data_IF_353543738453
#
_entry.id   IF_353543738453
#
_cell.length_a   1.000
_cell.length_b   1.000
_cell.length_c   1.000
_cell.angle_alpha   90.00
_cell.angle_beta   90.00
_cell.angle_gamma   90.00
#
_symmetry.space_group_name_H-M   'P 1'
#
loop_
_entity.id
_entity.type
_entity.pdbx_description
1 polymer ?
2 non-polymer ?
3 water ?
#
# COMPACT_ATOMS: atom_id res chain seq x y z
N UNK A 2 -27.99 14.33 14.18
CA UNK A 2 -27.70 15.41 13.18
C UNK A 2 -27.82 14.83 11.76
N UNK A 3 -26.91 13.92 11.39
CA UNK A 3 -27.12 13.04 10.22
C UNK A 3 -25.93 12.22 9.73
N UNK A 4 -26.23 10.94 9.52
CA UNK A 4 -25.30 10.00 8.92
C UNK A 4 -25.12 10.28 7.42
N UNK A 5 -26.24 10.54 6.76
CA UNK A 5 -26.33 10.79 5.32
C UNK A 5 -25.51 12.08 4.97
N UNK A 6 -25.56 13.07 5.85
CA UNK A 6 -24.87 14.32 5.60
C UNK A 6 -23.38 14.20 5.86
N UNK A 7 -22.98 13.39 6.83
CA UNK A 7 -21.55 13.25 7.02
C UNK A 7 -20.96 12.52 5.78
N UNK A 8 -21.67 11.48 5.32
CA UNK A 8 -21.29 10.72 4.14
C UNK A 8 -21.18 11.59 2.90
N UNK A 9 -22.21 12.42 2.68
CA UNK A 9 -22.23 13.30 1.53
C UNK A 9 -21.06 14.28 1.63
N UNK A 10 -20.76 14.72 2.84
CA UNK A 10 -19.59 15.55 3.04
C UNK A 10 -18.23 14.88 2.67
N UNK A 11 -18.09 13.66 3.16
CA UNK A 11 -16.90 12.90 2.95
C UNK A 11 -16.74 12.67 1.45
N UNK A 12 -17.84 12.28 0.79
CA UNK A 12 -17.80 11.98 -0.63
C UNK A 12 -17.54 13.22 -1.49
N UNK A 13 -17.99 14.38 -1.00
CA UNK A 13 -17.73 15.66 -1.70
C UNK A 13 -16.24 15.89 -1.78
N UNK A 14 -15.61 15.67 -0.63
CA UNK A 14 -14.17 15.82 -0.51
C UNK A 14 -13.42 14.86 -1.47
N UNK A 15 -13.89 13.61 -1.60
CA UNK A 15 -13.23 12.67 -2.53
C UNK A 15 -13.52 13.02 -3.97
N UNK A 16 -14.66 13.68 -4.27
CA UNK A 16 -14.98 14.13 -5.64
C UNK A 16 -13.99 15.21 -6.05
N UNK A 17 -13.65 16.04 -5.10
CA UNK A 17 -12.64 17.07 -5.22
C UNK A 17 -11.29 16.42 -5.54
N UNK A 18 -10.95 15.39 -4.80
CA UNK A 18 -9.64 14.74 -4.99
C UNK A 18 -9.62 14.13 -6.37
N UNK A 19 -10.71 13.49 -6.75
CA UNK A 19 -10.81 12.79 -8.00
C UNK A 19 -10.59 13.77 -9.12
N UNK A 20 -11.12 14.98 -8.98
CA UNK A 20 -10.92 15.97 -10.05
C UNK A 20 -9.45 16.38 -10.16
N UNK A 21 -8.75 16.60 -9.01
CA UNK A 21 -7.35 16.99 -9.02
C UNK A 21 -6.56 15.84 -9.62
N UNK A 22 -6.89 14.60 -9.26
CA UNK A 22 -6.12 13.43 -9.79
C UNK A 22 -6.30 13.32 -11.28
N UNK A 23 -7.54 13.47 -11.76
CA UNK A 23 -7.76 13.49 -13.18
C UNK A 23 -6.96 14.58 -13.91
N UNK A 24 -6.95 15.79 -13.39
CA UNK A 24 -6.23 16.92 -14.05
C UNK A 24 -4.71 16.62 -14.06
N UNK A 25 -4.19 16.16 -12.93
CA UNK A 25 -2.73 15.83 -12.86
C UNK A 25 -2.39 14.79 -13.91
N UNK A 26 -3.14 13.69 -13.95
CA UNK A 26 -2.82 12.65 -14.92
C UNK A 26 -2.90 13.09 -16.38
N UNK A 27 -3.87 13.96 -16.73
CA UNK A 27 -3.91 14.48 -18.08
C UNK A 27 -2.60 15.19 -18.49
N UNK A 28 -2.00 15.92 -17.58
CA UNK A 28 -0.75 16.74 -17.75
C UNK A 28 0.57 15.90 -17.74
N UNK A 29 0.64 14.95 -16.82
CA UNK A 29 1.90 14.40 -16.40
C UNK A 29 2.50 13.50 -17.44
N UNK A 30 3.82 13.55 -17.52
CA UNK A 30 4.60 12.59 -18.31
C UNK A 30 4.30 11.17 -17.87
N UNK A 31 4.23 10.24 -18.80
CA UNK A 31 4.01 8.80 -18.47
C UNK A 31 5.31 8.09 -18.59
N UNK A 32 5.61 7.16 -17.65
CA UNK A 32 6.93 6.47 -17.73
C UNK A 32 7.07 5.65 -19.02
N UNK A 33 8.23 5.61 -19.64
CA UNK A 33 8.36 4.89 -20.94
C UNK A 33 8.74 3.45 -20.71
N UNK A 34 8.61 2.65 -21.76
CA UNK A 34 9.19 1.33 -21.76
C UNK A 34 8.42 0.39 -20.82
N UNK A 35 7.10 0.49 -20.74
CA UNK A 35 6.33 -0.40 -19.81
C UNK A 35 5.18 -1.00 -20.58
N UNK A 36 4.81 -2.23 -20.26
CA UNK A 36 3.56 -2.83 -20.71
C UNK A 36 2.69 -3.10 -19.47
N UNK A 37 1.39 -2.97 -19.62
CA UNK A 37 0.48 -3.37 -18.58
C UNK A 37 -0.57 -4.31 -19.18
N UNK A 38 -1.12 -5.15 -18.29
CA UNK A 38 -2.22 -6.04 -18.53
C UNK A 38 -3.27 -5.70 -17.53
N UNK A 39 -4.45 -5.35 -18.01
CA UNK A 39 -5.41 -4.68 -17.14
C UNK A 39 -6.69 -5.55 -16.85
N UNK A 40 -7.31 -5.18 -15.74
CA UNK A 40 -8.70 -5.58 -15.46
C UNK A 40 -8.85 -7.11 -15.29
N UNK A 41 -7.91 -7.74 -14.59
CA UNK A 41 -8.13 -9.11 -14.23
C UNK A 41 -9.01 -9.21 -12.97
N UNK A 42 -10.11 -9.97 -13.04
CA UNK A 42 -10.91 -10.31 -11.87
C UNK A 42 -10.13 -11.26 -11.04
N UNK A 43 -10.01 -10.98 -9.73
CA UNK A 43 -9.20 -11.84 -8.87
C UNK A 43 -10.03 -12.80 -8.04
N UNK A 44 -11.35 -12.70 -8.16
CA UNK A 44 -12.25 -13.73 -7.64
C UNK A 44 -13.47 -13.87 -8.52
N UNK A 45 -14.33 -14.83 -8.26
CA UNK A 45 -15.58 -14.95 -9.05
C UNK A 45 -16.59 -13.87 -8.69
N UNK A 46 -16.39 -12.65 -9.18
CA UNK A 46 -17.20 -11.50 -8.81
C UNK A 46 -17.17 -10.48 -9.93
N UNK A 47 -18.31 -9.89 -10.20
CA UNK A 47 -18.39 -8.86 -11.21
C UNK A 47 -18.24 -7.49 -10.54
N UNK A 48 -17.86 -7.46 -9.26
CA UNK A 48 -17.70 -6.14 -8.62
C UNK A 48 -16.42 -5.58 -9.32
N UNK A 49 -16.52 -4.42 -9.89
CA UNK A 49 -15.43 -3.82 -10.65
C UNK A 49 -14.21 -3.49 -9.79
N UNK A 50 -14.39 -3.33 -8.47
CA UNK A 50 -13.27 -3.12 -7.58
C UNK A 50 -12.42 -4.35 -7.29
N UNK A 51 -12.93 -5.55 -7.56
CA UNK A 51 -12.25 -6.78 -7.29
C UNK A 51 -11.48 -7.27 -8.53
N UNK A 52 -10.67 -6.33 -9.02
CA UNK A 52 -9.84 -6.49 -10.20
C UNK A 52 -8.46 -5.94 -9.93
N UNK A 53 -7.52 -6.29 -10.81
CA UNK A 53 -6.11 -5.82 -10.61
C UNK A 53 -5.46 -5.59 -12.01
N UNK A 54 -4.40 -4.79 -12.01
CA UNK A 54 -3.53 -4.57 -13.16
C UNK A 54 -2.15 -5.17 -12.83
N UNK A 55 -1.46 -5.57 -13.87
CA UNK A 55 -0.06 -6.05 -13.80
C UNK A 55 0.72 -5.17 -14.74
N UNK A 56 1.95 -4.89 -14.37
CA UNK A 56 2.82 -3.96 -15.07
C UNK A 56 4.22 -4.62 -15.12
N UNK A 57 4.87 -4.42 -16.25
CA UNK A 57 6.18 -5.01 -16.53
C UNK A 57 7.04 -4.08 -17.35
N UNK A 58 8.36 -4.21 -17.25
CA UNK A 58 9.23 -3.54 -18.22
C UNK A 58 8.86 -3.97 -19.67
N UNK A 59 8.96 -3.10 -20.64
CA UNK A 59 8.65 -3.52 -22.01
C UNK A 59 9.64 -4.57 -22.50
N UNK A 60 10.89 -4.49 -22.07
CA UNK A 60 11.98 -5.41 -22.42
C UNK A 60 12.45 -6.11 -21.17
N UNK A 61 12.04 -7.37 -21.02
CA UNK A 61 12.42 -8.16 -19.86
C UNK A 61 13.80 -8.79 -20.03
N UNK A 62 14.72 -8.40 -19.15
CA UNK A 62 16.05 -8.99 -19.11
C UNK A 62 15.97 -10.46 -18.61
N UNK A 63 14.96 -10.84 -17.81
CA UNK A 63 14.77 -12.23 -17.38
C UNK A 63 13.30 -12.72 -17.53
N UNK A 64 13.05 -14.05 -17.54
CA UNK A 64 11.68 -14.64 -17.51
C UNK A 64 10.83 -14.24 -16.32
N UNK A 65 11.47 -14.11 -15.17
CA UNK A 65 10.84 -13.68 -13.93
C UNK A 65 11.67 -12.57 -13.38
N UNK A 66 10.97 -11.65 -12.73
CA UNK A 66 11.48 -10.43 -12.18
C UNK A 66 10.96 -10.30 -10.76
N UNK A 67 11.71 -9.69 -9.87
CA UNK A 67 11.26 -9.51 -8.52
C UNK A 67 9.95 -8.74 -8.53
N UNK A 68 9.15 -9.05 -7.55
CA UNK A 68 7.79 -8.58 -7.43
C UNK A 68 7.56 -7.35 -6.56
N UNK A 69 6.72 -6.39 -7.03
CA UNK A 69 6.20 -5.34 -6.19
C UNK A 69 4.67 -5.43 -6.19
N UNK A 70 4.08 -5.30 -5.00
CA UNK A 70 2.64 -5.32 -4.86
C UNK A 70 2.25 -4.00 -4.21
N UNK A 71 1.42 -3.19 -4.90
CA UNK A 71 0.98 -1.90 -4.45
C UNK A 71 -0.47 -1.87 -3.99
N UNK A 72 -0.69 -1.28 -2.81
CA UNK A 72 -1.99 -0.95 -2.25
C UNK A 72 -2.20 0.54 -2.25
N UNK A 73 -3.07 1.01 -3.12
CA UNK A 73 -3.32 2.45 -3.26
C UNK A 73 -4.00 3.05 -2.05
N UNK A 74 -3.92 4.36 -1.95
CA UNK A 74 -4.55 5.09 -0.87
C UNK A 74 -5.85 5.77 -1.36
N UNK A 75 -6.29 6.80 -0.63
CA UNK A 75 -7.59 7.39 -0.83
C UNK A 75 -8.54 7.30 0.37
N UNK A 76 -8.01 7.27 1.57
CA UNK A 76 -8.88 7.35 2.77
C UNK A 76 -9.89 6.26 2.94
N UNK A 77 -9.62 5.09 2.33
CA UNK A 77 -10.46 3.91 2.42
C UNK A 77 -11.79 4.09 1.72
N UNK A 78 -12.13 5.36 1.34
CA UNK A 78 -13.40 5.71 0.61
C UNK A 78 -13.23 5.96 -0.90
N UNK A 79 -11.99 5.99 -1.36
CA UNK A 79 -11.69 6.46 -2.69
C UNK A 79 -10.55 5.68 -3.38
N UNK A 80 -10.63 5.61 -4.71
CA UNK A 80 -9.52 5.05 -5.50
C UNK A 80 -9.91 3.75 -6.15
N UNK A 81 -9.07 3.34 -7.08
CA UNK A 81 -9.22 2.08 -7.75
C UNK A 81 -7.85 1.59 -8.29
N UNK A 82 -7.84 0.46 -8.99
CA UNK A 82 -6.60 -0.11 -9.52
C UNK A 82 -5.83 0.82 -10.47
N UNK A 83 -6.51 1.85 -10.99
CA UNK A 83 -5.85 2.77 -11.92
C UNK A 83 -5.23 3.97 -11.27
N UNK A 84 -5.57 4.23 -10.01
CA UNK A 84 -5.16 5.51 -9.39
C UNK A 84 -3.64 5.71 -9.37
N UNK A 85 -2.90 4.64 -9.07
CA UNK A 85 -1.45 4.71 -8.88
C UNK A 85 -0.77 4.18 -10.14
N UNK A 86 -1.43 4.24 -11.30
CA UNK A 86 -0.82 3.65 -12.49
C UNK A 86 0.54 4.21 -12.83
N UNK A 87 0.74 5.53 -12.74
CA UNK A 87 2.06 6.08 -13.17
C UNK A 87 3.17 5.61 -12.24
N UNK A 88 2.88 5.51 -10.94
CA UNK A 88 3.82 5.05 -9.96
C UNK A 88 4.18 3.59 -10.20
N UNK A 89 3.17 2.76 -10.48
CA UNK A 89 3.37 1.33 -10.78
C UNK A 89 4.15 1.14 -12.06
N UNK A 90 3.82 1.95 -13.08
CA UNK A 90 4.59 1.92 -14.29
C UNK A 90 6.04 2.25 -14.09
N UNK A 91 6.30 3.32 -13.33
CA UNK A 91 7.70 3.70 -13.03
C UNK A 91 8.46 2.52 -12.37
N UNK A 92 7.88 1.98 -11.32
CA UNK A 92 8.57 0.84 -10.68
C UNK A 92 8.80 -0.31 -11.66
N UNK A 93 7.79 -0.66 -12.47
CA UNK A 93 7.96 -1.72 -13.42
C UNK A 93 9.07 -1.40 -14.40
N UNK A 94 9.20 -0.13 -14.79
CA UNK A 94 10.17 0.26 -15.83
C UNK A 94 11.59 -0.01 -15.34
N UNK A 95 11.75 -0.16 -14.03
CA UNK A 95 13.05 -0.40 -13.44
C UNK A 95 13.45 -1.85 -13.41
N UNK A 96 12.58 -2.74 -13.87
CA UNK A 96 12.88 -4.17 -14.03
C UNK A 96 12.13 -5.06 -13.02
N UNK A 97 10.89 -4.65 -12.65
CA UNK A 97 10.07 -5.34 -11.65
C UNK A 97 8.73 -5.66 -12.23
N UNK A 98 8.17 -6.79 -11.74
CA UNK A 98 6.93 -7.19 -12.08
C UNK A 98 5.99 -6.64 -10.97
N UNK A 99 4.98 -5.90 -11.39
CA UNK A 99 4.20 -5.10 -10.39
C UNK A 99 2.73 -5.47 -10.49
N UNK A 100 2.09 -5.62 -9.32
CA UNK A 100 0.68 -5.85 -9.25
C UNK A 100 0.10 -4.77 -8.43
N UNK A 101 -1.00 -4.21 -8.91
CA UNK A 101 -1.78 -3.22 -8.11
C UNK A 101 -3.25 -3.63 -8.19
N UNK A 102 -3.89 -3.71 -7.02
CA UNK A 102 -5.28 -4.16 -6.92
C UNK A 102 -6.26 -3.11 -6.54
N UNK A 103 -7.48 -3.34 -7.01
CA UNK A 103 -8.60 -2.67 -6.39
C UNK A 103 -9.06 -3.42 -5.19
N UNK A 104 -9.79 -2.72 -4.33
CA UNK A 104 -10.46 -3.23 -3.14
C UNK A 104 -11.75 -2.41 -2.96
N UNK A 105 -12.80 -3.07 -2.49
CA UNK A 105 -14.10 -2.39 -2.29
C UNK A 105 -13.90 -1.26 -1.29
N UNK A 106 -14.64 -0.18 -1.48
CA UNK A 106 -14.45 1.01 -0.68
C UNK A 106 -15.52 1.11 0.44
N UNK A 107 -15.13 1.74 1.53
CA UNK A 107 -16.07 2.26 2.53
C UNK A 107 -17.03 3.20 1.79
N UNK A 108 -18.33 3.22 2.18
CA UNK A 108 -18.87 2.54 3.33
C UNK A 108 -19.54 1.23 2.95
N UNK A 109 -19.33 0.78 1.73
CA UNK A 109 -20.03 -0.41 1.23
C UNK A 109 -19.53 -1.71 1.91
N UNK A 110 -18.29 -1.65 2.33
CA UNK A 110 -17.61 -2.66 3.12
C UNK A 110 -17.00 -1.94 4.29
N UNK A 111 -16.43 -2.73 5.18
CA UNK A 111 -15.68 -2.27 6.28
C UNK A 111 -14.26 -2.79 6.10
N UNK A 112 -13.40 -2.58 7.10
CA UNK A 112 -11.98 -3.01 7.02
C UNK A 112 -11.81 -4.52 6.70
N UNK A 113 -12.62 -5.38 7.29
CA UNK A 113 -12.52 -6.82 7.03
C UNK A 113 -12.72 -7.13 5.55
N UNK A 114 -13.70 -6.49 4.94
CA UNK A 114 -13.94 -6.71 3.51
C UNK A 114 -12.76 -6.20 2.67
N UNK A 115 -12.17 -5.11 3.05
CA UNK A 115 -10.96 -4.60 2.32
C UNK A 115 -9.76 -5.53 2.47
N UNK A 116 -9.53 -6.02 3.67
CA UNK A 116 -8.44 -6.96 3.95
C UNK A 116 -8.66 -8.28 3.16
N UNK A 117 -9.89 -8.74 3.12
CA UNK A 117 -10.24 -9.94 2.31
C UNK A 117 -9.97 -9.77 0.81
N UNK A 118 -10.32 -8.61 0.29
CA UNK A 118 -10.03 -8.25 -1.11
C UNK A 118 -8.56 -8.28 -1.40
N UNK A 119 -7.79 -7.69 -0.51
CA UNK A 119 -6.38 -7.62 -0.71
C UNK A 119 -5.77 -9.01 -0.63
N UNK A 120 -6.15 -9.81 0.39
CA UNK A 120 -5.74 -11.21 0.41
C UNK A 120 -6.14 -12.07 -0.82
N UNK A 121 -7.34 -11.81 -1.35
CA UNK A 121 -7.78 -12.49 -2.60
C UNK A 121 -6.85 -12.15 -3.77
N UNK A 122 -6.42 -10.87 -3.86
CA UNK A 122 -5.53 -10.47 -4.95
C UNK A 122 -4.16 -11.12 -4.76
N UNK A 123 -3.68 -11.22 -3.52
CA UNK A 123 -2.41 -11.87 -3.23
C UNK A 123 -2.47 -13.35 -3.61
N UNK A 124 -3.58 -14.02 -3.29
CA UNK A 124 -3.74 -15.45 -3.57
C UNK A 124 -3.83 -15.69 -5.05
N UNK A 125 -4.52 -14.83 -5.76
CA UNK A 125 -4.56 -14.87 -7.20
C UNK A 125 -3.16 -14.82 -7.75
N UNK A 126 -2.40 -13.83 -7.29
CA UNK A 126 -0.99 -13.73 -7.71
C UNK A 126 -0.11 -14.97 -7.42
N UNK A 127 -0.31 -15.59 -6.29
CA UNK A 127 0.40 -16.85 -5.94
C UNK A 127 0.06 -17.94 -6.90
N UNK A 128 -1.16 -17.98 -7.45
CA UNK A 128 -1.58 -18.96 -8.46
C UNK A 128 -1.11 -18.65 -9.86
N UNK A 129 -1.22 -17.38 -10.26
CA UNK A 129 -1.07 -17.01 -11.67
C UNK A 129 0.09 -16.11 -12.00
N UNK A 130 0.74 -15.57 -10.97
CA UNK A 130 1.85 -14.62 -11.20
C UNK A 130 3.08 -15.26 -11.82
N UNK A 131 3.59 -16.36 -11.22
CA UNK A 131 4.86 -16.88 -11.69
C UNK A 131 4.82 -17.27 -13.14
N UNK A 132 3.72 -17.81 -13.65
CA UNK A 132 3.65 -18.20 -15.05
C UNK A 132 3.79 -16.99 -15.98
N UNK A 133 3.52 -15.76 -15.50
CA UNK A 133 3.59 -14.63 -16.37
C UNK A 133 4.67 -13.64 -15.97
N UNK A 134 5.64 -14.08 -15.15
CA UNK A 134 6.82 -13.32 -14.92
C UNK A 134 7.06 -12.83 -13.49
N UNK A 135 6.24 -13.20 -12.53
CA UNK A 135 6.44 -12.73 -11.17
C UNK A 135 7.33 -13.75 -10.38
N UNK A 136 8.45 -13.25 -9.84
CA UNK A 136 9.34 -14.03 -8.93
C UNK A 136 8.82 -13.80 -7.60
N UNK A 137 8.07 -14.76 -7.03
CA UNK A 137 7.49 -14.52 -5.73
C UNK A 137 8.40 -14.91 -4.51
N UNK A 138 9.66 -15.20 -4.77
CA UNK A 138 10.67 -15.35 -3.70
C UNK A 138 11.21 -14.03 -3.15
N UNK A 139 10.97 -12.96 -3.91
CA UNK A 139 11.38 -11.58 -3.54
C UNK A 139 10.22 -10.66 -3.82
N UNK A 140 9.55 -10.23 -2.76
CA UNK A 140 8.34 -9.49 -2.86
C UNK A 140 8.41 -8.24 -2.00
N UNK A 141 8.25 -7.08 -2.63
CA UNK A 141 8.11 -5.82 -1.95
C UNK A 141 6.63 -5.47 -1.85
N UNK A 142 6.10 -5.36 -0.65
CA UNK A 142 4.74 -4.88 -0.43
C UNK A 142 4.79 -3.38 -0.08
N UNK A 143 4.01 -2.57 -0.79
CA UNK A 143 3.95 -1.14 -0.53
C UNK A 143 2.60 -0.57 -0.63
N UNK A 144 2.42 0.54 0.12
CA UNK A 144 1.15 1.22 0.17
C UNK A 144 1.36 2.63 0.59
N UNK A 145 0.51 3.51 0.07
CA UNK A 145 0.56 4.94 0.43
C UNK A 145 -0.69 5.41 1.20
N UNK A 146 -0.46 6.15 2.29
CA UNK A 146 -1.54 6.76 3.12
C UNK A 146 -2.50 5.64 3.72
N UNK A 147 -3.78 5.64 3.41
CA UNK A 147 -4.65 4.50 3.76
C UNK A 147 -4.16 3.16 3.21
N UNK A 148 -3.54 3.18 2.04
CA UNK A 148 -2.91 2.00 1.53
C UNK A 148 -1.72 1.56 2.36
N UNK A 149 -1.04 2.49 3.02
CA UNK A 149 0.04 2.13 3.96
C UNK A 149 -0.45 1.50 5.25
N UNK A 150 -1.55 2.04 5.79
CA UNK A 150 -2.29 1.35 6.86
C UNK A 150 -2.56 -0.09 6.43
N UNK A 151 -3.21 -0.27 5.28
CA UNK A 151 -3.63 -1.57 4.84
C UNK A 151 -2.44 -2.48 4.66
N UNK A 152 -1.34 -1.96 4.04
CA UNK A 152 -0.12 -2.75 3.90
C UNK A 152 0.43 -3.20 5.30
N UNK A 153 0.41 -2.31 6.30
CA UNK A 153 0.97 -2.62 7.57
C UNK A 153 0.17 -3.72 8.21
N UNK A 154 -1.16 -3.69 8.09
CA UNK A 154 -1.98 -4.76 8.68
C UNK A 154 -1.80 -6.07 7.92
N UNK A 155 -1.79 -6.01 6.60
CA UNK A 155 -1.63 -7.24 5.81
C UNK A 155 -0.31 -7.94 6.15
N UNK A 156 0.77 -7.15 6.39
CA UNK A 156 2.07 -7.76 6.79
C UNK A 156 1.93 -8.59 8.10
N UNK A 157 1.15 -8.07 9.05
CA UNK A 157 0.98 -8.73 10.36
C UNK A 157 0.05 -9.91 10.22
N UNK A 158 -1.04 -9.74 9.48
CA UNK A 158 -2.01 -10.82 9.33
C UNK A 158 -1.39 -12.05 8.63
N UNK A 159 -0.59 -11.80 7.61
CA UNK A 159 0.11 -12.85 6.91
C UNK A 159 0.96 -13.71 7.86
N UNK A 160 1.41 -13.13 8.96
CA UNK A 160 2.28 -13.80 9.93
C UNK A 160 1.49 -14.46 11.09
N UNK A 161 0.20 -14.20 11.22
CA UNK A 161 -0.52 -14.54 12.44
C UNK A 161 -1.74 -15.40 12.22
N UNK A 162 -1.70 -16.67 12.65
CA UNK A 162 -2.92 -17.50 12.53
C UNK A 162 -4.15 -16.89 13.22
N UNK A 163 -3.99 -16.32 14.40
CA UNK A 163 -5.08 -15.64 15.15
C UNK A 163 -5.73 -14.51 14.29
N UNK A 164 -4.91 -13.68 13.66
CA UNK A 164 -5.49 -12.53 12.91
C UNK A 164 -6.05 -13.05 11.61
N UNK A 165 -5.42 -14.07 11.03
CA UNK A 165 -5.99 -14.70 9.86
C UNK A 165 -7.45 -15.17 10.13
N UNK A 166 -7.66 -15.73 11.32
CA UNK A 166 -8.94 -16.23 11.70
C UNK A 166 -9.90 -15.08 11.92
N UNK A 167 -9.43 -14.04 12.58
CA UNK A 167 -10.29 -12.88 12.88
C UNK A 167 -10.71 -12.14 11.61
N UNK A 168 -9.77 -12.00 10.67
CA UNK A 168 -10.05 -11.29 9.43
C UNK A 168 -10.71 -12.16 8.34
N UNK A 169 -10.83 -13.44 8.63
CA UNK A 169 -11.32 -14.46 7.70
C UNK A 169 -10.53 -14.61 6.43
N UNK A 170 -9.20 -14.62 6.56
CA UNK A 170 -8.34 -14.88 5.43
C UNK A 170 -7.42 -16.04 5.68
N UNK A 171 -6.85 -16.60 4.64
CA UNK A 171 -5.76 -17.60 4.79
C UNK A 171 -4.44 -17.02 4.37
N UNK A 172 -3.34 -17.50 4.95
CA UNK A 172 -2.02 -17.03 4.58
C UNK A 172 -1.78 -17.36 3.10
N UNK A 173 -0.97 -16.56 2.44
CA UNK A 173 -0.63 -16.85 1.04
C UNK A 173 0.75 -17.50 1.04
N UNK A 174 1.02 -18.22 -0.03
CA UNK A 174 2.18 -19.05 -0.14
C UNK A 174 3.41 -18.29 -0.66
N UNK A 175 3.65 -17.11 -0.10
CA UNK A 175 4.92 -16.40 -0.30
C UNK A 175 5.07 -15.43 0.83
N UNK A 176 6.28 -14.85 0.98
CA UNK A 176 6.57 -13.96 2.12
C UNK A 176 6.84 -12.60 1.54
N UNK A 177 6.73 -11.60 2.38
CA UNK A 177 7.18 -10.25 2.04
C UNK A 177 8.64 -10.05 2.42
N UNK A 178 9.45 -9.58 1.46
CA UNK A 178 10.82 -9.28 1.73
C UNK A 178 11.01 -7.97 2.40
N UNK A 179 10.15 -7.03 2.07
CA UNK A 179 10.17 -5.72 2.65
C UNK A 179 8.77 -5.16 2.58
N UNK A 180 8.39 -4.35 3.55
CA UNK A 180 7.16 -3.61 3.53
C UNK A 180 7.48 -2.10 3.61
N UNK A 181 7.20 -1.40 2.52
CA UNK A 181 7.52 0.05 2.42
C UNK A 181 6.26 0.85 2.51
N UNK A 182 6.20 1.66 3.54
CA UNK A 182 5.03 2.51 3.79
C UNK A 182 5.26 3.95 3.45
N UNK A 183 4.44 4.47 2.57
CA UNK A 183 4.59 5.83 2.11
C UNK A 183 3.51 6.69 2.77
N UNK A 184 3.96 7.67 3.61
CA UNK A 184 3.04 8.48 4.43
C UNK A 184 1.83 7.69 4.98
N UNK A 185 2.11 6.62 5.68
CA UNK A 185 1.02 5.78 6.15
C UNK A 185 0.19 6.46 7.24
N UNK A 186 -1.11 6.12 7.29
CA UNK A 186 -1.96 6.45 8.43
C UNK A 186 -2.18 5.19 9.20
N UNK A 187 -1.14 4.72 9.86
CA UNK A 187 -1.17 3.35 10.34
C UNK A 187 -1.85 3.25 11.73
N UNK A 188 -2.06 4.43 12.34
CA UNK A 188 -2.73 4.56 13.65
C UNK A 188 -3.98 5.42 13.53
N UNK A 189 -4.95 4.95 12.80
CA UNK A 189 -6.06 5.82 12.52
C UNK A 189 -6.85 6.25 13.79
N UNK A 190 -6.77 5.47 14.89
CA UNK A 190 -7.46 5.83 16.14
C UNK A 190 -6.90 7.07 16.75
N UNK A 191 -5.65 7.38 16.43
CA UNK A 191 -4.98 8.59 16.91
C UNK A 191 -5.31 9.84 16.09
N UNK A 192 -6.04 9.69 14.99
CA UNK A 192 -6.43 10.84 14.18
C UNK A 192 -7.20 11.93 14.99
N UNK A 193 -8.25 11.56 15.76
CA UNK A 193 -8.89 12.62 16.58
C UNK A 193 -8.01 13.10 17.77
N UNK A 199 -12.69 18.77 13.15
CA UNK A 199 -13.05 17.67 12.25
C UNK A 199 -13.03 16.35 13.02
N UNK A 200 -13.38 16.40 14.30
CA UNK A 200 -13.38 15.19 15.13
C UNK A 200 -14.53 14.27 14.77
N UNK A 201 -15.73 14.83 14.55
CA UNK A 201 -16.90 14.01 14.19
C UNK A 201 -16.68 13.25 12.88
N UNK A 202 -15.95 13.89 11.94
CA UNK A 202 -15.57 13.24 10.67
C UNK A 202 -14.54 12.10 10.89
N UNK A 203 -13.50 12.33 11.68
CA UNK A 203 -12.58 11.29 11.99
C UNK A 203 -13.28 10.10 12.65
N UNK A 204 -14.25 10.40 13.51
CA UNK A 204 -15.04 9.36 14.22
C UNK A 204 -15.89 8.58 13.23
N UNK A 205 -16.46 9.29 12.26
CA UNK A 205 -17.19 8.67 11.18
C UNK A 205 -16.32 7.69 10.38
N UNK A 206 -15.08 8.05 10.10
CA UNK A 206 -14.21 7.13 9.36
C UNK A 206 -13.99 5.81 10.18
N UNK A 207 -13.76 5.93 11.48
CA UNK A 207 -13.36 4.82 12.34
C UNK A 207 -14.50 3.88 12.48
N UNK A 208 -15.70 4.48 12.51
CA UNK A 208 -16.96 3.77 12.57
C UNK A 208 -17.18 2.96 11.30
N UNK A 209 -16.83 3.57 10.16
CA UNK A 209 -17.01 2.91 8.89
C UNK A 209 -15.95 1.80 8.69
N UNK A 210 -14.76 2.07 9.12
CA UNK A 210 -13.71 1.01 9.14
C UNK A 210 -14.08 -0.22 10.04
N UNK A 211 -14.61 0.00 11.26
CA UNK A 211 -14.83 -1.13 12.18
C UNK A 211 -16.15 -1.84 11.84
N UNK A 212 -16.99 -1.15 11.10
CA UNK A 212 -18.37 -1.60 10.89
C UNK A 212 -19.15 -1.98 12.14
N UNK A 213 -18.76 -1.43 13.29
CA UNK A 213 -19.33 -1.74 14.61
C UNK A 213 -18.80 -3.03 15.22
N UNK A 214 -17.92 -3.73 14.50
CA UNK A 214 -17.42 -4.98 15.02
C UNK A 214 -16.29 -4.65 16.01
N UNK A 215 -16.44 -5.07 17.26
CA UNK A 215 -15.47 -4.70 18.28
C UNK A 215 -14.11 -5.38 18.07
N UNK A 216 -14.10 -6.54 17.43
CA UNK A 216 -12.87 -7.21 17.08
C UNK A 216 -12.08 -6.33 16.04
N UNK A 217 -12.77 -5.59 15.18
CA UNK A 217 -12.09 -4.68 14.26
C UNK A 217 -11.65 -3.41 14.97
N UNK A 218 -12.48 -2.90 15.89
CA UNK A 218 -12.06 -1.76 16.70
C UNK A 218 -10.71 -2.07 17.37
N UNK A 219 -10.56 -3.27 17.90
CA UNK A 219 -9.39 -3.68 18.67
C UNK A 219 -8.27 -4.12 17.79
N UNK A 220 -8.48 -4.07 16.48
CA UNK A 220 -7.47 -4.48 15.53
C UNK A 220 -7.36 -3.56 14.33
N UNK A 221 -7.61 -2.27 14.55
CA UNK A 221 -7.66 -1.25 13.53
C UNK A 221 -6.32 -0.51 13.33
N UNK A 222 -5.42 -0.57 14.30
CA UNK A 222 -4.15 0.12 14.30
C UNK A 222 -3.04 -0.87 14.22
N UNK A 223 -2.00 -0.49 13.49
CA UNK A 223 -0.79 -1.30 13.46
C UNK A 223 -0.28 -1.66 14.85
N UNK A 224 -0.36 -0.73 15.79
CA UNK A 224 0.07 -1.01 17.16
C UNK A 224 -0.70 -2.18 17.80
N UNK A 225 -1.90 -2.45 17.31
CA UNK A 225 -2.74 -3.53 17.86
C UNK A 225 -2.46 -4.84 17.19
N UNK A 226 -1.90 -4.84 15.99
CA UNK A 226 -1.66 -6.10 15.29
C UNK A 226 -0.17 -6.53 15.22
N UNK A 227 0.74 -5.65 15.64
CA UNK A 227 2.19 -5.94 15.54
C UNK A 227 2.64 -6.87 16.66
N UNK A 228 1.85 -6.93 17.72
CA UNK A 228 2.32 -7.57 18.99
C UNK A 228 2.76 -8.98 18.82
N UNK A 229 4.05 -9.29 19.01
CA UNK A 229 4.53 -10.66 19.27
C UNK A 229 4.87 -11.40 18.02
N UNK A 230 4.96 -10.66 16.90
CA UNK A 230 5.12 -11.30 15.64
C UNK A 230 6.50 -11.04 15.21
N UNK A 231 7.02 -11.96 14.45
CA UNK A 231 8.33 -11.84 13.86
C UNK A 231 8.13 -11.29 12.43
N UNK A 232 8.41 -10.04 12.19
CA UNK A 232 7.97 -9.40 10.91
C UNK A 232 9.13 -9.20 9.97
N UNK A 233 8.86 -9.03 8.65
CA UNK A 233 9.93 -8.52 7.81
C UNK A 233 10.32 -7.12 8.17
N UNK A 234 11.41 -6.66 7.54
CA UNK A 234 11.87 -5.29 7.61
C UNK A 234 10.81 -4.34 7.02
N UNK A 235 10.75 -3.14 7.57
CA UNK A 235 9.93 -2.06 7.02
C UNK A 235 10.80 -0.91 6.53
N UNK A 236 10.20 -0.08 5.65
CA UNK A 236 10.81 1.15 5.20
C UNK A 236 9.71 2.19 5.31
N UNK A 237 9.99 3.25 6.03
CA UNK A 237 9.02 4.34 6.18
C UNK A 237 9.46 5.54 5.39
N UNK A 238 8.59 6.00 4.48
CA UNK A 238 8.90 7.05 3.51
C UNK A 238 7.93 8.17 3.73
N UNK A 239 8.44 9.41 3.68
CA UNK A 239 7.62 10.54 3.84
C UNK A 239 8.42 11.82 4.02
N UNK A 240 7.90 12.68 4.87
CA UNK A 240 8.53 13.98 5.13
C UNK A 240 7.79 14.88 6.08
N UNK A 241 8.54 15.89 6.57
CA UNK A 241 8.01 16.81 7.55
C UNK A 241 6.91 17.66 6.97
N UNK A 242 6.82 17.78 5.64
CA UNK A 242 5.67 18.50 4.99
C UNK A 242 4.55 17.60 4.50
N UNK A 243 4.57 16.35 4.94
CA UNK A 243 3.43 15.47 4.83
C UNK A 243 2.37 16.01 5.81
N UNK A 244 1.16 16.20 5.34
CA UNK A 244 0.05 16.59 6.21
C UNK A 244 -0.16 15.60 7.35
N UNK A 245 0.27 14.35 7.15
CA UNK A 245 0.14 13.27 8.15
C UNK A 245 1.47 12.89 8.75
N UNK A 246 2.42 13.81 8.81
CA UNK A 246 3.75 13.48 9.34
C UNK A 246 3.65 13.00 10.81
N UNK A 247 2.62 13.47 11.52
CA UNK A 247 2.43 13.01 12.89
C UNK A 247 2.27 11.49 12.98
N UNK A 248 1.54 10.94 12.05
CA UNK A 248 1.33 9.49 12.01
C UNK A 248 2.63 8.75 11.81
N UNK A 249 3.54 9.29 10.97
CA UNK A 249 4.88 8.74 10.80
C UNK A 249 5.68 8.76 12.07
N UNK A 250 5.64 9.89 12.78
CA UNK A 250 6.30 9.94 14.11
C UNK A 250 5.73 8.92 15.11
N UNK A 251 4.40 8.88 15.24
CA UNK A 251 3.75 7.80 16.03
C UNK A 251 4.19 6.39 15.61
N UNK A 252 4.19 6.10 14.31
CA UNK A 252 4.62 4.77 13.92
C UNK A 252 6.07 4.36 14.27
N UNK A 253 7.00 5.29 14.17
CA UNK A 253 8.34 4.99 14.59
C UNK A 253 8.45 4.54 16.09
N UNK A 254 7.65 5.16 16.91
CA UNK A 254 7.61 4.82 18.33
C UNK A 254 7.10 3.40 18.43
N UNK A 255 6.07 3.02 17.67
CA UNK A 255 5.61 1.59 17.72
C UNK A 255 6.65 0.63 17.19
N UNK A 256 7.32 0.96 16.07
CA UNK A 256 8.40 0.11 15.59
C UNK A 256 9.45 -0.09 16.70
N UNK A 257 9.89 1.00 17.32
CA UNK A 257 10.97 0.87 18.34
C UNK A 257 10.51 0.00 19.53
N UNK A 258 9.29 0.22 20.01
CA UNK A 258 8.75 -0.56 21.13
C UNK A 258 8.57 -2.03 20.77
N UNK A 259 8.37 -2.35 19.48
CA UNK A 259 8.22 -3.74 19.11
C UNK A 259 9.41 -4.39 18.45
N UNK A 260 10.54 -3.72 18.46
CA UNK A 260 11.73 -4.27 17.84
C UNK A 260 11.47 -4.67 16.40
N UNK A 261 10.76 -3.80 15.67
CA UNK A 261 10.61 -3.93 14.20
C UNK A 261 11.91 -3.50 13.54
N UNK A 262 12.43 -4.26 12.61
CA UNK A 262 13.59 -3.75 11.80
C UNK A 262 13.09 -2.79 10.73
N UNK A 263 13.68 -1.60 10.66
CA UNK A 263 13.25 -0.59 9.67
C UNK A 263 14.35 0.37 9.28
N UNK A 264 14.13 1.01 8.14
CA UNK A 264 14.92 2.12 7.64
C UNK A 264 13.93 3.21 7.26
N UNK A 265 14.45 4.43 7.02
CA UNK A 265 13.58 5.57 6.75
C UNK A 265 14.07 6.35 5.59
N UNK A 266 13.17 6.98 4.89
CA UNK A 266 13.61 7.99 3.91
C UNK A 266 12.59 9.10 4.13
N UNK A 267 12.96 9.99 5.04
CA UNK A 267 12.04 11.08 5.47
C UNK A 267 12.62 12.44 5.06
N UNK A 268 11.85 13.21 4.31
CA UNK A 268 12.38 14.42 3.73
C UNK A 268 12.19 15.56 4.75
N UNK A 269 13.26 16.30 5.00
CA UNK A 269 13.19 17.42 5.93
C UNK A 269 12.38 18.57 5.32
N UNK A 270 11.85 19.43 6.17
CA UNK A 270 11.11 20.59 5.69
C UNK A 270 11.95 21.49 4.79
N UNK A 271 13.24 21.55 5.04
CA UNK A 271 14.16 22.35 4.20
C UNK A 271 14.25 21.86 2.77
N UNK A 272 13.84 20.61 2.52
CA UNK A 272 13.82 20.09 1.15
C UNK A 272 12.64 20.65 0.34
N UNK A 273 11.74 21.38 0.99
CA UNK A 273 10.78 22.19 0.24
C UNK A 273 9.32 21.91 0.44
N UNK A 274 8.47 22.86 0.05
CA UNK A 274 7.07 22.79 0.33
C UNK A 274 6.34 21.89 -0.64
N UNK A 275 7.01 21.57 -1.73
CA UNK A 275 6.38 20.68 -2.75
C UNK A 275 6.37 19.21 -2.34
N UNK A 276 7.16 18.83 -1.32
CA UNK A 276 7.31 17.41 -0.95
C UNK A 276 6.17 17.06 0.01
N UNK A 277 4.99 17.16 -0.55
CA UNK A 277 3.78 17.01 0.22
C UNK A 277 3.36 15.57 0.29
N UNK A 278 2.14 15.40 0.79
CA UNK A 278 1.54 14.13 0.91
C UNK A 278 1.67 13.31 -0.39
N UNK A 279 2.25 12.18 -0.20
CA UNK A 279 2.52 11.13 -1.17
C UNK A 279 3.08 11.63 -2.50
N UNK A 280 3.94 12.66 -2.46
CA UNK A 280 4.49 13.25 -3.69
C UNK A 280 5.18 12.20 -4.61
N UNK A 281 5.86 11.21 -4.00
CA UNK A 281 6.65 10.24 -4.82
C UNK A 281 5.79 9.22 -5.58
N UNK A 282 4.51 9.11 -5.21
CA UNK A 282 3.50 8.32 -5.91
C UNK A 282 2.79 9.18 -6.94
N UNK A 283 2.43 10.41 -6.52
CA UNK A 283 1.65 11.28 -7.39
C UNK A 283 2.47 11.96 -8.49
N UNK A 284 3.77 12.15 -8.28
CA UNK A 284 4.68 12.74 -9.27
C UNK A 284 5.98 11.96 -9.50
N UNK A 285 5.88 10.84 -10.18
CA UNK A 285 7.01 9.94 -10.28
C UNK A 285 8.21 10.59 -10.90
N UNK A 286 7.98 11.59 -11.77
CA UNK A 286 9.05 12.21 -12.61
C UNK A 286 9.86 13.23 -11.89
N UNK A 287 9.37 13.72 -10.72
CA UNK A 287 10.18 14.70 -10.01
C UNK A 287 11.54 14.01 -9.57
N UNK A 288 12.66 14.77 -9.55
CA UNK A 288 13.93 14.22 -9.07
C UNK A 288 13.82 13.61 -7.67
N UNK A 289 13.14 14.25 -6.75
CA UNK A 289 13.00 13.65 -5.37
C UNK A 289 12.18 12.32 -5.34
N UNK A 290 11.22 12.19 -6.24
CA UNK A 290 10.44 11.00 -6.39
C UNK A 290 11.29 9.88 -6.94
N UNK A 291 12.11 10.19 -7.92
CA UNK A 291 13.01 9.22 -8.53
C UNK A 291 13.99 8.71 -7.43
N UNK A 292 14.56 9.64 -6.68
CA UNK A 292 15.52 9.32 -5.64
C UNK A 292 14.90 8.42 -4.59
N UNK A 293 13.72 8.79 -4.14
CA UNK A 293 12.99 8.04 -3.11
C UNK A 293 12.65 6.63 -3.60
N UNK A 294 12.06 6.55 -4.80
CA UNK A 294 11.58 5.31 -5.29
C UNK A 294 12.72 4.36 -5.65
N UNK A 295 13.78 4.88 -6.27
CA UNK A 295 15.02 4.08 -6.42
C UNK A 295 15.61 3.61 -5.10
N UNK A 296 15.66 4.45 -4.08
CA UNK A 296 16.21 4.10 -2.80
C UNK A 296 15.39 2.92 -2.23
N UNK A 297 14.07 2.98 -2.37
CA UNK A 297 13.19 1.85 -1.93
C UNK A 297 13.52 0.57 -2.69
N UNK A 298 13.67 0.67 -4.01
CA UNK A 298 13.94 -0.52 -4.85
C UNK A 298 15.33 -1.08 -4.49
N UNK A 299 16.29 -0.19 -4.20
CA UNK A 299 17.64 -0.67 -3.81
C UNK A 299 17.67 -1.34 -2.45
N UNK A 300 16.91 -0.82 -1.52
CA UNK A 300 16.73 -1.44 -0.23
C UNK A 300 16.14 -2.83 -0.36
N UNK A 301 15.13 -2.95 -1.23
CA UNK A 301 14.50 -4.27 -1.56
C UNK A 301 15.46 -5.21 -2.21
N UNK A 302 16.23 -4.70 -3.16
CA UNK A 302 17.24 -5.53 -3.78
C UNK A 302 18.30 -6.01 -2.75
N UNK A 303 18.77 -5.12 -1.87
CA UNK A 303 19.79 -5.55 -0.90
C UNK A 303 19.27 -6.67 0.01
N UNK A 304 18.00 -6.57 0.44
CA UNK A 304 17.39 -7.65 1.21
C UNK A 304 17.24 -8.93 0.41
N UNK A 305 16.86 -8.81 -0.88
CA UNK A 305 16.68 -9.96 -1.77
C UNK A 305 18.03 -10.70 -1.96
N UNK A 306 19.12 -9.92 -2.07
CA UNK A 306 20.49 -10.48 -2.18
C UNK A 306 20.92 -11.20 -0.92
N UNK A 307 20.65 -10.59 0.25
CA UNK A 307 20.96 -11.23 1.54
C UNK A 307 20.17 -12.52 1.71
N UNK A 308 18.90 -12.50 1.36
CA UNK A 308 18.15 -13.76 1.33
C UNK A 308 18.79 -14.81 0.37
N UNK A 309 19.10 -14.39 -0.84
CA UNK A 309 19.72 -15.37 -1.79
C UNK A 309 21.04 -15.98 -1.23
N UNK A 310 21.87 -15.15 -0.59
CA UNK A 310 23.13 -15.61 0.03
C UNK A 310 22.86 -16.57 1.18
N UNK A 311 21.87 -16.22 2.02
CA UNK A 311 21.46 -16.97 3.17
C UNK A 311 20.92 -18.33 2.72
N UNK A 312 20.30 -18.37 1.55
CA UNK A 312 19.68 -19.60 1.09
C UNK A 312 20.59 -20.35 0.09
N UNK A 313 21.89 -20.04 0.09
CA UNK A 313 22.85 -20.75 -0.78
C UNK A 313 22.37 -20.73 -2.20
N UNK A 314 21.92 -19.55 -2.66
CA UNK A 314 21.38 -19.47 -4.01
C UNK A 314 21.88 -18.23 -4.74
N UNK A 315 23.16 -17.92 -4.57
CA UNK A 315 23.86 -16.90 -5.40
C UNK A 315 24.71 -17.58 -6.46
X LIG B 1 -5.25 7.81 1.99
X LIG B 1 -4.58 9.03 2.54
X LIG B 1 -4.41 10.42 1.37
X LIG B 1 -5.51 10.46 0.33
X LIG B 1 -5.64 11.86 -0.29
X LIG B 1 -5.16 9.65 3.97
X LIG B 1 -6.18 9.21 4.85
X LIG B 1 -6.95 10.45 5.34
X LIG B 1 -7.80 9.99 6.40
X LIG B 1 -9.06 10.67 6.70
X LIG B 1 -8.96 12.17 7.07
X LIG B 1 -10.27 12.80 7.53
X LIG B 1 -10.36 13.03 9.03
X LIG B 1 -7.66 11.22 4.19
X LIG B 1 -7.04 12.48 3.77
X LIG B 1 -7.69 13.78 3.93
X LIG B 1 -9.01 13.98 3.15
X LIG B 1 -8.92 14.96 1.96
X LIG B 1 -7.74 14.66 1.05
#
# INVERSE_FOLDING_TARGET
MADEEAMLAKVQASWAQTAARDKARYADERVPEDVHWETEYRYEQSADPQQTLNLYYPAKRRNATMPTVIDIHGGGWFYGDRNLNRNYCRYLASQGYAVMGMGYRLLPDVDLRGQIQDIFASLRWLSHFGPQRGFDLDHVLLTGDSAGGHLASLVACIQQSAELQELFGVSRVNFNFTLVALVCPVAEPSKLPEAAGDMSDMAAFYLDKLSGGDQALVDHLNFSQVVKGLDLPPFMLIGGQNDSFYLQSQALLKVFDANHVTYTTKLWPASAGPHLKHVFNVQHWEWPESIETNLEMLRTFDALSKQQDQAEENEFE
HY4 O11 P13 C3 C2 C1 O5 C6 C7 O50 C33 C30 C31 C32 C8 O9 C26 C27 C28 C29
#
